data_IF_675052058416
#
_entry.id   IF_675052058416
#
_cell.length_a   1.000
_cell.length_b   1.000
_cell.length_c   1.000
_cell.angle_alpha   90.00
_cell.angle_beta   90.00
_cell.angle_gamma   90.00
#
_symmetry.space_group_name_H-M   'P 1'
#
loop_
_entity.id
_entity.type
_entity.pdbx_description
1 polymer ?
#
# COMPACT_ATOMS: atom_id res chain seq x y z
N UNK A 1 12.51 13.56 3.58
CA UNK A 1 13.02 11.82 4.30
C UNK A 1 12.96 11.49 5.41
N UNK A 2 12.50 12.62 6.21
CA UNK A 2 11.65 12.34 8.19
C UNK A 2 10.56 11.63 8.07
N UNK A 3 9.46 12.15 7.32
CA UNK A 3 8.10 11.19 7.29
C UNK A 3 8.30 10.06 6.83
N UNK A 4 9.02 9.30 5.69
CA UNK A 4 9.70 8.21 5.16
C UNK A 4 10.21 7.64 6.22
N UNK A 5 11.42 7.82 7.26
CA UNK A 5 11.42 7.10 8.25
C UNK A 5 10.46 6.60 9.53
N UNK A 6 10.03 7.72 9.18
CA UNK A 6 8.94 7.83 10.55
C UNK A 6 7.80 6.86 9.78
N UNK A 7 7.08 7.03 8.83
CA UNK A 7 6.54 5.51 7.52
C UNK A 7 6.80 4.33 7.53
N UNK A 8 8.23 4.06 7.66
CA UNK A 8 8.69 2.92 7.64
C UNK A 8 9.04 2.23 8.71
N UNK A 9 9.24 3.05 9.90
CA UNK A 9 8.88 2.88 11.58
C UNK A 9 7.79 1.96 11.90
N UNK A 10 6.78 2.95 11.56
CA UNK A 10 5.29 2.52 11.83
C UNK A 10 4.93 1.25 11.39
N UNK A 11 5.52 1.07 9.55
CA UNK A 11 4.95 -0.03 9.02
C UNK A 11 5.83 -1.52 9.54
N UNK A 12 6.95 -1.30 9.57
CA UNK A 12 7.61 -2.06 10.82
C UNK A 12 6.66 -3.09 12.33
N UNK A 13 6.20 -1.84 12.72
CA UNK A 13 5.87 -2.20 13.78
C UNK A 13 4.66 -2.89 13.65
N UNK A 14 3.51 -2.10 12.75
CA UNK A 14 2.62 -3.20 12.62
C UNK A 14 2.43 -4.30 11.54
N UNK A 15 3.86 -4.62 10.84
CA UNK A 15 3.79 -6.38 10.57
C UNK A 15 4.67 -7.03 12.10
N UNK A 16 5.10 -6.17 12.45
CA UNK A 16 5.13 -7.08 13.89
C UNK A 16 4.42 -7.35 15.06
N UNK A 17 3.70 -6.25 15.12
CA UNK A 17 2.48 -6.04 16.46
C UNK A 17 1.26 -6.86 15.85
N UNK A 18 1.08 -6.45 14.69
CA UNK A 18 -0.77 -6.84 14.29
C UNK A 18 -0.86 -8.25 13.17
N UNK A 19 -0.04 -7.87 11.92
CA UNK A 19 0.05 -8.66 11.10
C UNK A 19 0.43 -10.00 11.33
N UNK A 20 1.89 -10.10 11.75
CA UNK A 20 2.42 -11.11 12.23
C UNK A 20 1.52 -12.17 13.38
N UNK A 21 1.14 -11.00 14.39
CA UNK A 21 0.25 -11.62 15.67
C UNK A 21 -1.11 -12.56 15.19
N UNK A 22 -1.63 -11.53 14.36
CA UNK A 22 -2.89 -12.32 13.77
C UNK A 22 -2.72 -13.30 12.66
N UNK A 23 -1.28 -13.37 12.07
CA UNK A 23 -1.33 -14.47 11.03
C UNK A 23 -2.02 -14.55 9.79
N UNK A 24 -2.03 -13.29 9.28
CA UNK A 24 -2.39 -12.06 8.04
C UNK A 24 -1.68 -12.03 7.11
N UNK A 25 -2.11 -11.60 6.10
CA UNK A 25 -1.46 -11.74 4.55
C UNK A 25 -2.04 -10.50 4.41
N UNK A 26 -0.62 -9.06 4.59
CA UNK A 26 -1.40 -7.79 4.01
C UNK A 26 -1.19 -8.09 2.40
N UNK A 27 -2.08 -7.27 1.47
CA UNK A 27 -1.81 -7.25 0.17
C UNK A 27 -0.70 -6.82 -0.37
N UNK A 28 -0.96 -7.15 -1.56
CA UNK A 28 0.53 -6.63 -1.98
C UNK A 28 1.98 -7.51 -1.92
N UNK A 29 3.11 -6.63 -2.10
CA UNK A 29 4.19 -7.29 -2.01
C UNK A 29 4.52 -7.61 -0.95
N UNK A 30 4.11 -6.95 0.29
CA UNK A 30 4.48 -7.30 2.08
C UNK A 30 3.45 -8.59 2.44
N UNK A 31 2.31 -8.79 1.51
CA UNK A 31 1.87 -10.36 1.92
C UNK A 31 2.07 -10.84 0.97
N UNK A 32 3.17 -10.99 0.01
CA UNK A 32 3.56 -11.86 -0.84
C UNK A 32 4.54 -12.69 -0.05
N UNK A 33 5.74 -11.32 0.40
CA UNK A 33 6.35 -11.96 1.16
C UNK A 33 6.55 -12.09 2.43
N UNK A 34 5.42 -12.21 2.98
CA UNK A 34 5.38 -13.38 3.80
C UNK A 34 4.48 -14.49 3.88
N UNK A 35 3.90 -14.64 2.63
CA UNK A 35 3.49 -15.66 2.01
C UNK A 35 4.53 -16.40 2.02
N UNK A 36 5.85 -16.33 1.25
CA UNK A 36 6.75 -17.27 0.97
C UNK A 36 7.37 -17.36 1.52
N UNK A 37 7.60 -16.51 3.16
CA UNK A 37 8.22 -17.03 3.95
C UNK A 37 7.17 -18.25 4.33
N UNK A 38 5.91 -18.09 5.34
CA UNK A 38 5.24 -18.88 5.65
C UNK A 38 4.96 -20.43 4.77
N UNK A 39 5.14 -20.41 3.65
CA UNK A 39 5.71 -21.12 2.89
C UNK A 39 6.83 -22.16 2.45
N UNK A 40 8.06 -21.35 2.77
CA UNK A 40 8.94 -21.37 3.23
C UNK A 40 9.07 -22.36 4.08
N UNK A 41 8.91 -21.83 5.73
CA UNK A 41 8.51 -22.93 6.52
C UNK A 41 8.08 -23.59 6.84
N UNK A 42 6.92 -23.47 6.34
CA UNK A 42 5.73 -24.68 6.39
C UNK A 42 5.86 -26.03 5.31
N UNK A 43 6.99 -25.78 3.85
CA UNK A 43 6.90 -26.76 3.02
C UNK A 43 8.32 -27.30 2.94
N UNK A 44 9.37 -26.75 3.34
CA UNK A 44 10.94 -26.86 3.23
C UNK A 44 11.80 -26.73 4.86
N UNK A 45 10.76 -25.79 5.83
CA UNK A 45 11.38 -26.13 7.05
C UNK A 45 12.69 -24.93 7.13
N UNK A 46 12.79 -24.15 6.34
CA UNK A 46 13.77 -23.06 6.30
C UNK A 46 13.06 -21.82 6.12
N UNK A 47 13.50 -21.17 7.02
CA UNK A 47 13.06 -19.19 7.83
C UNK A 47 14.53 -18.50 6.54
N UNK A 48 13.33 -17.44 6.29
CA UNK A 48 13.99 -16.91 5.39
C UNK A 48 13.48 -15.30 5.94
N UNK A 49 14.70 -14.40 5.58
CA UNK A 49 14.31 -13.30 6.40
C UNK A 49 13.38 -12.56 5.68
N UNK A 50 12.62 -11.53 6.14
CA UNK A 50 11.56 -10.53 5.39
C UNK A 50 12.29 -9.69 4.16
N UNK A 51 13.79 -8.79 4.62
CA UNK A 51 14.25 -8.06 4.22
C UNK A 51 14.67 -8.63 2.68
N UNK A 52 15.18 -9.91 2.54
CA UNK A 52 15.82 -10.63 1.29
C UNK A 52 14.39 -10.72 0.18
N UNK A 53 13.56 -11.43 0.64
CA UNK A 53 12.44 -11.80 0.39
C UNK A 53 12.06 -10.49 -0.41
N UNK A 54 11.62 -9.50 0.33
CA UNK A 54 10.69 -8.08 0.07
C UNK A 54 11.34 -7.14 -0.50
N UNK A 55 12.93 -6.93 -0.49
CA UNK A 55 13.55 -6.14 -1.69
C UNK A 55 13.97 -7.11 -2.74
N UNK A 56 13.93 -8.61 -3.06
CA UNK A 56 13.77 -8.97 -4.07
C UNK A 56 12.49 -9.11 -4.94
N UNK A 57 11.64 -9.00 -4.54
CA UNK A 57 10.29 -8.92 -5.33
C UNK A 57 10.15 -7.33 -5.88
N UNK A 58 11.16 -6.29 -5.17
CA UNK A 58 10.51 -5.07 -5.35
C UNK A 58 12.14 -4.32 -6.17
N UNK A 59 12.17 -5.01 -6.44
CA UNK A 59 13.24 -4.89 -7.91
C UNK A 59 12.74 -4.06 -9.27
N UNK A 60 11.92 -5.22 -9.30
CA UNK A 60 11.12 -5.00 -10.90
C UNK A 60 10.41 -3.79 -10.33
N UNK A 61 9.69 -3.88 -9.59
CA UNK A 61 8.78 -1.66 -9.27
C UNK A 61 9.87 -1.12 -9.36
N UNK A 62 11.05 -0.99 -8.99
CA UNK A 62 11.88 0.09 -8.69
C UNK A 62 12.51 0.62 -10.08
N UNK A 63 13.00 -0.57 -10.73
CA UNK A 63 13.07 -0.37 -12.03
C UNK A 63 12.59 -0.04 -13.13
N UNK A 64 11.18 -0.04 -13.18
CA UNK A 64 9.89 0.89 -13.93
C UNK A 64 9.90 1.94 -12.81
N UNK A 65 9.92 2.28 -12.41
CA UNK A 65 9.37 3.45 -11.06
C UNK A 65 10.18 4.41 -11.72
N UNK A 66 11.64 4.11 -11.95
CA UNK A 66 13.09 4.97 -12.30
C UNK A 66 12.57 5.08 -13.36
N UNK A 67 12.24 4.50 -14.67
CA UNK A 67 11.93 5.46 -16.33
C UNK A 67 10.56 5.79 -15.96
N UNK A 68 9.83 5.68 -15.39
CA UNK A 68 8.15 5.99 -15.74
C UNK A 68 7.70 7.02 -14.66
N UNK A 69 8.36 6.87 -13.28
CA UNK A 69 7.52 8.13 -12.54
C UNK A 69 8.95 8.91 -11.99
N UNK A 70 9.70 8.55 -11.98
CA UNK A 70 10.73 9.77 -11.66
C UNK A 70 11.92 9.17 -10.30
N UNK A 71 13.20 9.95 -10.69
CA UNK A 71 14.68 9.83 -10.03
C UNK A 71 14.40 9.70 -8.39
N UNK A 72 13.46 11.01 -8.13
CA UNK A 72 13.17 11.39 -6.66
C UNK A 72 12.45 10.40 -5.89
N UNK A 73 11.12 10.23 -6.48
CA UNK A 73 10.14 9.52 -5.84
C UNK A 73 10.79 7.89 -5.67
N UNK A 74 11.30 7.31 -6.87
CA UNK A 74 12.28 6.43 -6.47
C UNK A 74 13.17 6.28 -5.39
N UNK A 75 13.77 7.07 -5.23
CA UNK A 75 15.00 7.08 -4.56
C UNK A 75 14.39 6.93 -2.78
N UNK A 76 13.21 8.16 -2.84
CA UNK A 76 12.32 8.07 -1.56
C UNK A 76 12.02 6.47 -1.02
N UNK A 77 11.24 6.28 -2.18
CA UNK A 77 10.59 5.04 -1.88
C UNK A 77 11.62 3.79 -2.05
N UNK A 78 12.92 3.62 -2.24
CA UNK A 78 13.85 2.61 -1.91
C UNK A 78 14.48 2.57 -0.38
N UNK A 79 14.67 4.04 0.05
CA UNK A 79 14.76 4.25 1.09
C UNK A 79 13.69 3.84 2.19
N UNK A 80 12.24 3.79 1.89
CA UNK A 80 11.31 3.47 2.54
C UNK A 80 11.48 2.07 2.66
N UNK A 81 11.46 1.26 1.51
CA UNK A 81 11.43 -0.45 1.07
C UNK A 81 12.64 -0.76 2.02
N UNK A 82 13.43 -0.59 2.23
CA UNK A 82 14.93 -0.95 2.96
C UNK A 82 14.68 -0.82 4.39
N UNK A 83 14.71 0.53 5.11
CA UNK A 83 14.16 0.73 6.22
C UNK A 83 13.00 -0.04 6.52
N UNK A 84 12.08 -0.44 6.12
CA UNK A 84 10.96 -1.38 6.22
C UNK A 84 11.17 -2.36 6.70
N UNK A 85 12.21 -3.20 5.67
CA UNK A 85 12.68 -4.47 5.71
C UNK A 85 13.47 -4.85 6.51
N UNK A 86 14.41 -3.83 6.51
CA UNK A 86 15.85 -4.07 8.19
C UNK A 86 14.90 -4.05 9.41
N UNK A 87 13.86 -2.83 9.85
CA UNK A 87 13.26 -3.00 10.78
C UNK A 87 12.34 -3.85 10.83
N UNK A 88 11.41 -4.16 10.19
CA UNK A 88 11.20 -5.69 10.65
C UNK A 88 11.62 -7.21 10.90
N UNK A 89 12.96 -7.21 10.27
CA UNK A 89 13.81 -8.21 10.98
C UNK A 89 14.57 -7.96 12.24
N UNK A 90 14.45 -6.47 12.40
CA UNK A 90 15.42 -6.35 13.82
C UNK A 90 14.40 -5.87 14.95
N UNK A 91 13.56 -5.39 14.74
CA UNK A 91 12.27 -5.02 16.21
C UNK A 91 11.86 -6.34 17.03
N UNK A 92 12.02 -6.16 17.89
CA UNK A 92 10.81 -7.15 18.48
C UNK A 92 9.44 -7.20 18.22
N UNK A 93 8.53 -8.09 18.01
CA UNK A 93 7.21 -8.06 17.87
C UNK A 93 6.72 -8.26 19.55
N UNK A 94 6.14 -7.53 19.69
CA UNK A 94 4.85 -7.32 20.65
C UNK A 94 3.65 -8.12 20.49
N UNK A 95 2.54 -8.27 20.61
CA UNK A 95 1.09 -8.25 20.23
C UNK A 95 0.42 -7.20 20.43
N UNK A 96 -0.49 -6.67 20.28
CA UNK A 96 -0.97 -5.75 20.87
C UNK A 96 -2.34 -6.41 21.83
N UNK A 97 -3.25 -7.18 20.92
CA UNK A 97 -4.08 -8.12 21.10
C UNK A 97 -4.00 -9.44 20.71
N UNK A 98 -5.21 -10.13 20.94
CA UNK A 98 -5.22 -11.16 20.54
C UNK A 98 -6.32 -11.50 19.77
N UNK A 99 -7.54 -10.50 19.96
CA UNK A 99 -8.44 -10.65 18.74
C UNK A 99 -8.13 -10.27 17.60
N UNK A 100 -8.08 -11.13 16.77
CA UNK A 100 -8.06 -10.91 15.37
C UNK A 100 -8.81 -10.17 14.24
N UNK A 101 -10.18 -9.66 15.22
CA UNK A 101 -10.90 -8.53 14.71
C UNK A 101 -9.99 -7.03 14.62
N UNK A 102 -9.86 -6.98 16.24
CA UNK A 102 -8.84 -5.99 15.82
C UNK A 102 -7.96 -5.97 15.57
N UNK A 103 -7.01 -7.28 15.01
CA UNK A 103 -6.10 -6.58 14.71
C UNK A 103 -6.19 -6.56 12.96
N UNK A 104 -7.11 -6.94 12.82
CA UNK A 104 -7.52 -7.05 10.81
C UNK A 104 -7.82 -5.22 10.76
N UNK A 105 -8.78 -4.65 11.76
CA UNK A 105 -9.22 -3.75 11.59
C UNK A 105 -8.06 -2.50 11.77
N UNK A 106 -7.36 -2.57 13.20
CA UNK A 106 -6.79 -1.31 13.74
C UNK A 106 -5.54 -1.78 12.85
N UNK A 107 -4.59 -2.61 12.75
CA UNK A 107 -3.78 -3.21 11.99
C UNK A 107 -3.86 -2.54 10.29
N UNK A 108 -5.18 -2.88 9.76
CA UNK A 108 -5.52 -2.07 9.10
C UNK A 108 -5.17 -1.00 8.79
N UNK A 109 -6.04 -0.03 9.44
CA UNK A 109 -6.02 1.51 9.69
C UNK A 109 -4.80 1.70 10.19
N UNK A 110 -3.52 1.61 10.40
CA UNK A 110 -2.10 1.58 10.93
C UNK A 110 -1.24 1.83 9.47
N UNK A 111 -1.07 0.57 8.85
CA UNK A 111 -1.06 0.21 7.74
C UNK A 111 -1.45 1.26 6.79
N UNK A 112 -2.43 1.38 6.39
CA UNK A 112 -2.84 2.45 5.62
C UNK A 112 -2.40 4.34 5.93
N UNK A 113 -2.54 4.34 7.31
CA UNK A 113 -1.72 5.58 7.30
C UNK A 113 -0.47 5.34 6.99
N UNK A 114 0.44 4.49 7.64
CA UNK A 114 1.63 4.34 7.14
C UNK A 114 1.83 4.71 5.29
N UNK A 115 1.51 4.06 4.65
CA UNK A 115 1.18 4.37 3.61
C UNK A 115 1.19 5.56 2.88
N UNK A 116 0.21 5.88 3.82
CA UNK A 116 -0.46 7.84 3.27
C UNK A 116 0.64 8.56 3.80
N UNK A 117 1.49 7.96 4.57
CA UNK A 117 2.79 9.03 5.06
C UNK A 117 3.86 9.01 4.11
N UNK A 118 4.03 7.80 3.46
CA UNK A 118 5.19 7.28 2.95
C UNK A 118 4.67 8.37 1.26
N UNK A 119 3.38 8.37 0.71
CA UNK A 119 2.77 8.80 -0.31
C UNK A 119 2.93 10.48 -0.43
N UNK A 120 2.87 11.20 1.56
CA UNK A 120 2.86 12.90 1.53
C UNK A 120 4.17 12.99 1.20
N UNK A 121 5.27 12.17 1.69
CA UNK A 121 6.58 12.63 1.31
C UNK A 121 7.12 12.39 -0.20
N UNK A 122 6.59 12.30 -1.05
CA UNK A 122 6.63 11.61 -2.66
C UNK A 122 7.50 10.33 -2.56
N UNK A 123 7.00 9.09 -2.21
CA UNK A 123 7.47 8.21 -2.04
C UNK A 123 6.91 7.19 -2.10
N UNK A 124 6.33 5.57 -2.08
CA UNK A 124 5.71 4.63 -1.51
C UNK A 124 6.49 3.36 -0.91
N UNK A 125 5.61 2.77 -0.03
CA UNK A 125 5.57 1.68 0.51
C UNK A 125 6.65 0.05 0.35
N UNK A 126 6.48 0.48 -1.61
CA UNK A 126 6.84 -0.66 -2.72
C UNK A 126 5.97 -1.42 -3.02
N UNK A 127 5.92 -2.43 -3.77
CA UNK A 127 5.14 -3.54 -3.97
C UNK A 127 3.96 -2.93 -5.38
N UNK A 128 2.95 -3.62 -5.18
CA UNK A 128 1.76 -2.65 -5.39
C UNK A 128 1.25 -1.64 -6.04
N UNK A 129 1.94 -0.45 -4.66
CA UNK A 129 1.76 0.95 -4.98
C UNK A 129 2.43 1.45 -5.71
N UNK A 130 3.64 1.34 -6.37
CA UNK A 130 4.28 1.99 -7.29
C UNK A 130 3.69 1.56 -8.59
N UNK A 131 2.95 0.28 -8.92
CA UNK A 131 1.20 0.17 -9.89
C UNK A 131 0.36 0.92 -9.48
N UNK A 132 -0.12 1.35 -8.45
CA UNK A 132 -0.84 2.27 -8.29
C UNK A 132 -1.12 3.40 -8.44
N UNK A 133 0.31 4.28 -8.18
CA UNK A 133 0.69 5.42 -8.16
C UNK A 133 1.26 5.86 -9.85
N UNK A 134 1.65 4.64 -10.10
CA UNK A 134 1.98 4.80 -12.03
C UNK A 134 0.91 4.93 -12.92
N UNK A 135 -0.46 3.76 -12.40
CA UNK A 135 -1.69 4.12 -13.24
C UNK A 135 -2.24 5.64 -13.05
N UNK A 136 -2.20 5.93 -11.27
CA UNK A 136 -2.89 6.98 -10.93
C UNK A 136 -2.28 8.13 -11.79
N UNK A 137 -1.13 8.42 -12.19
CA UNK A 137 -0.18 9.67 -12.48
C UNK A 137 -1.08 9.44 -14.46
N UNK A 138 -0.40 7.83 -14.65
CA UNK A 138 -0.72 7.77 -16.13
C UNK A 138 -2.16 8.39 -16.91
N UNK A 139 -3.11 7.79 -16.24
CA UNK A 139 -4.93 8.06 -16.58
C UNK A 139 -5.37 8.71 -15.49
N UNK A 140 -4.53 9.52 -14.51
CA UNK A 140 -5.24 10.29 -13.80
C UNK A 140 -6.97 9.65 -12.71
N UNK A 141 -6.05 7.91 -12.37
CA UNK A 141 -7.52 7.70 -12.04
C UNK A 141 -7.21 7.58 -10.28
N UNK A 142 -7.84 6.98 -9.86
CA UNK A 142 -7.55 6.28 -8.45
C UNK A 142 -7.87 5.05 -8.44
N UNK A 143 -6.47 4.79 -8.47
CA UNK A 143 -5.76 3.25 -8.93
C UNK A 143 -6.24 2.11 -7.52
N UNK A 144 -6.63 2.57 -6.41
CA UNK A 144 -6.52 1.98 -4.95
C UNK A 144 -7.52 0.95 -4.96
N UNK A 145 -8.48 0.98 -5.47
CA UNK A 145 -9.67 -0.26 -5.68
C UNK A 145 -9.21 -1.00 -6.56
N UNK A 146 -8.45 -0.59 -7.65
CA UNK A 146 -8.06 -2.00 -8.54
C UNK A 146 -7.01 -2.99 -8.04
N UNK A 147 -6.06 -1.92 -7.19
CA UNK A 147 -5.12 -2.61 -6.37
C UNK A 147 -5.76 -3.81 -5.37
N UNK A 148 -6.75 -3.27 -4.83
CA UNK A 148 -7.31 -3.52 -3.64
C UNK A 148 -7.96 -4.90 -4.13
N UNK A 149 -8.70 -4.92 -5.40
CA UNK A 149 -9.43 -6.30 -6.17
C UNK A 149 -8.53 -7.08 -6.41
N UNK A 150 -7.49 -6.93 -7.14
CA UNK A 150 -5.55 -8.00 -7.60
C UNK A 150 -5.63 -8.13 -6.72
N UNK A 151 -5.23 -7.69 -4.87
CA UNK A 151 -5.10 -8.25 -3.63
C UNK A 151 -5.78 -9.28 -3.61
N UNK A 152 -7.01 -8.82 -3.71
CA UNK A 152 -7.96 -10.44 -3.11
C UNK A 152 -7.79 -11.50 -4.08
N UNK A 153 -7.30 -11.39 -4.82
CA UNK A 153 -7.05 -12.73 -6.04
C UNK A 153 -5.81 -13.41 -5.06
N UNK A 154 -4.82 -12.42 -4.53
CA UNK A 154 -3.69 -13.80 -4.09
C UNK A 154 -4.20 -13.72 -2.94
N UNK A 155 -5.09 -13.29 -2.11
CA UNK A 155 -5.27 -13.63 -0.80
C UNK A 155 -6.26 -14.73 -0.69
N UNK A 156 -7.01 -14.69 -2.17
CA UNK A 156 -7.84 -15.91 -2.40
C UNK A 156 -7.07 -17.26 -2.55
N UNK A 157 -5.59 -17.51 -3.26
CA UNK A 157 -5.11 -18.31 -3.51
C UNK A 157 -4.12 -18.64 -1.74
N UNK A 158 -4.06 -17.81 -1.19
CA UNK A 158 -3.81 -17.46 0.29
C UNK A 158 -4.59 -18.55 1.45
N UNK A 159 -5.89 -18.17 0.84
CA UNK A 159 -6.44 -18.65 1.22
C UNK A 159 -7.24 -20.48 1.71
N UNK A 160 -6.90 -20.73 -0.18
CA UNK A 160 -6.51 -21.95 -0.55
C UNK A 160 -5.52 -22.95 -0.08
N UNK A 161 -3.76 -22.34 0.60
CA UNK A 161 -3.26 -22.94 0.92
C UNK A 161 -2.70 -22.55 2.50
N UNK A 162 -3.44 -21.85 2.63
CA UNK A 162 -3.25 -21.67 4.24
C UNK A 162 -4.33 -21.60 5.67
N UNK A 163 -5.90 -21.62 4.61
CA UNK A 163 -6.87 -21.86 5.26
C UNK A 163 -7.82 -20.16 5.12
N UNK A 164 -9.09 -20.50 4.74
CA UNK A 164 -9.60 -19.44 4.38
C UNK A 164 -10.41 -18.23 5.57
N UNK A 165 -10.52 -18.66 7.15
CA UNK A 165 -10.33 -17.89 7.86
C UNK A 165 -9.26 -16.76 7.64
N UNK A 166 -7.76 -17.04 7.60
CA UNK A 166 -6.51 -16.18 7.63
C UNK A 166 -7.01 -15.10 5.78
N UNK A 167 -7.17 -15.46 5.12
CA UNK A 167 -7.74 -14.76 4.11
C UNK A 167 -9.12 -13.83 4.23
N UNK A 168 -9.42 -14.60 4.61
CA UNK A 168 -10.78 -13.38 5.07
C UNK A 168 -10.90 -12.39 6.13
N UNK A 169 -9.81 -12.58 7.15
CA UNK A 169 -9.35 -11.49 7.86
C UNK A 169 -8.16 -10.96 7.33
N UNK A 170 -7.64 -11.53 6.31
CA UNK A 170 -7.04 -10.57 5.08
C UNK A 170 -7.15 -9.45 4.49
N UNK A 171 -8.38 -9.93 3.81
CA UNK A 171 -9.11 -8.99 3.35
C UNK A 171 -9.63 -7.50 3.94
N UNK A 172 -10.18 -8.22 4.89
CA UNK A 172 -10.66 -6.32 5.82
C UNK A 172 -9.86 -6.14 6.26
N UNK A 173 -8.84 -6.27 6.99
CA UNK A 173 -6.73 -5.82 7.34
C UNK A 173 -7.00 -4.70 5.65
N UNK A 174 -6.92 -5.37 4.64
CA UNK A 174 -6.57 -4.73 3.47
C UNK A 174 -7.51 -3.58 3.00
N UNK A 175 -8.86 -3.64 3.30
CA UNK A 175 -9.78 -3.00 2.79
C UNK A 175 -10.18 -1.91 4.07
N UNK A 176 -9.52 -2.03 5.60
CA UNK A 176 -9.39 -1.07 6.30
C UNK A 176 -8.12 0.14 5.69
N UNK A 177 -7.25 -0.69 5.10
CA UNK A 177 -6.03 -0.24 4.67
C UNK A 177 -6.59 0.47 3.41
N UNK A 178 -6.88 -0.06 2.49
CA UNK A 178 -7.28 0.79 1.44
C UNK A 178 -7.79 2.21 1.91
N UNK A 179 -9.25 1.94 2.80
CA UNK A 179 -10.28 2.99 3.28
C UNK A 179 -9.32 4.31 4.32
N UNK A 180 -8.00 4.03 4.32
CA UNK A 180 -7.36 4.65 5.42
C UNK A 180 -6.42 5.70 4.21
N UNK A 181 -5.99 4.94 3.14
CA UNK A 181 -5.60 5.90 2.02
C UNK A 181 -6.42 6.42 1.63
N UNK A 182 -7.29 6.15 1.14
CA UNK A 182 -8.88 6.85 0.78
C UNK A 182 -9.12 8.26 1.44
N UNK A 183 -9.22 7.84 2.82
CA UNK A 183 -9.34 9.08 3.39
C UNK A 183 -8.24 10.27 3.26
N UNK A 184 -6.94 9.47 3.58
CA UNK A 184 -6.04 10.81 3.57
C UNK A 184 -5.13 11.15 2.11
N UNK A 185 -5.20 10.61 1.46
CA UNK A 185 -4.51 10.70 0.06
C UNK A 185 -5.43 10.91 -1.20
N UNK A 186 -6.01 11.81 -0.90
CA UNK A 186 -6.64 12.53 -1.76
C UNK A 186 -6.34 12.96 -3.44
N UNK A 187 -4.72 13.12 -3.90
CA UNK A 187 -4.39 13.78 -4.72
C UNK A 187 -5.21 13.65 -6.57
N UNK A 188 -5.54 12.22 -6.41
CA UNK A 188 -5.67 11.94 -7.63
C UNK A 188 -7.42 11.95 -7.51
N UNK A 189 -8.19 12.56 -6.52
CA UNK A 189 -9.52 12.57 -6.23
C UNK A 189 -10.17 14.00 -7.78
N UNK A 190 -10.48 13.78 -8.50
CA UNK A 190 -11.52 14.78 -9.38
C UNK A 190 -13.10 14.85 -9.16
N UNK A 191 -12.83 16.38 -9.11
CA UNK A 191 -14.49 17.05 -8.63
C UNK A 191 -15.16 17.59 -9.70
N UNK A 192 -16.26 16.68 -10.29
CA UNK A 192 -17.03 17.02 -11.29
C UNK A 192 -18.03 18.28 -10.77
N UNK A 193 -17.98 19.24 -11.20
CA UNK A 193 -18.97 20.42 -11.28
C UNK A 193 -20.05 20.42 -12.97
N UNK A 194 -21.34 20.12 -12.29
CA UNK A 194 -22.13 20.31 -13.08
C UNK A 194 -22.81 21.95 -12.81
N UNK A 195 -22.27 22.71 -14.05
CA UNK A 195 -22.91 24.18 -13.94
C UNK A 195 -24.40 24.16 -15.04
N UNK A 196 -25.41 24.61 -14.48
CA UNK A 196 -26.79 24.59 -15.44
C UNK A 196 -26.93 25.70 -15.53
N UNK A 197 -26.80 26.39 -16.76
CA UNK A 197 -26.69 27.77 -17.24
C UNK A 197 -27.45 28.30 -18.62
N UNK A 198 -28.33 29.33 -18.68
CA UNK A 198 -28.72 29.58 -20.22
C UNK A 198 -27.76 30.25 -21.17
N UNK A 199 -26.66 30.87 -20.39
CA UNK A 199 -25.86 31.23 -21.42
C UNK A 199 -24.56 30.49 -21.26
N UNK A 200 -24.40 29.51 -21.79
CA UNK A 200 -23.17 28.11 -21.84
C UNK A 200 -21.74 29.00 -22.23
N UNK A 201 -21.79 29.70 -23.34
CA UNK A 201 -20.79 30.44 -23.96
C UNK A 201 -20.05 31.19 -22.72
N UNK A 202 -20.90 32.18 -22.10
CA UNK A 202 -20.37 33.38 -21.08
C UNK A 202 -19.66 32.69 -20.01
N UNK A 203 -20.31 31.06 -19.99
CA UNK A 203 -19.81 30.68 -18.39
C UNK A 203 -18.51 29.89 -19.35
N UNK A 204 -18.67 29.26 -19.73
CA UNK A 204 -17.55 28.57 -20.43
C UNK A 204 -16.17 29.80 -20.50
N UNK A 205 -16.27 30.92 -21.10
CA UNK A 205 -15.13 31.85 -21.19
C UNK A 205 -14.78 32.19 -19.95
N UNK A 206 -15.55 32.81 -19.10
CA UNK A 206 -14.86 32.88 -17.55
C UNK A 206 -14.31 31.48 -16.87
N UNK A 207 -14.86 30.35 -17.13
CA UNK A 207 -13.86 29.45 -16.88
C UNK A 207 -12.92 29.04 -17.47
N UNK A 208 -12.40 29.51 -18.60
CA UNK A 208 -11.36 29.43 -19.51
C UNK A 208 -10.48 30.20 -19.10
N UNK A 209 -10.62 31.60 -18.79
CA UNK A 209 -9.97 32.81 -18.51
C UNK A 209 -9.32 32.61 -17.08
N UNK A 210 -10.01 32.16 -16.21
CA UNK A 210 -9.89 31.87 -14.67
C UNK A 210 -8.37 30.95 -14.61
N UNK A 211 -9.09 29.49 -15.54
CA UNK A 211 -8.56 27.99 -15.02
C UNK A 211 -7.40 27.90 -16.02
N UNK A 212 -7.43 28.54 -17.50
CA UNK A 212 -6.88 28.62 -18.51
C UNK A 212 -6.55 26.78 -19.10
N UNK A 213 -7.79 26.20 -18.61
CA UNK A 213 -8.29 24.64 -18.72
C UNK A 213 -9.41 24.87 -19.78
N UNK A 214 -9.43 23.81 -20.73
CA UNK A 214 -10.53 23.43 -21.61
C UNK A 214 -11.15 22.02 -21.07
#
# INVERSE_FOLDING_TARGET
LVLVVAASCVMAMNIKSFVRAGGLFPGGFTGLTLLIQQAADKFFHFSVPYSAVNLLLNLAPIMISFRFIGKKFTLYSCVAIVLTSIWTDILPGYPITSDILLICVFGGLINGFAVSLCLFAGATSGGTDFIAIFLSEKYSIDSWNYIFAGNVVILGIAGALFGWDKALYSIIFQYASTQMIHLLYQTYKKVTLFVITDEPEAVYQAIYEVTNHS
#
